data_IF_190844870344
#
_entry.id   IF_190844870344
#
_cell.length_a   1.000
_cell.length_b   1.000
_cell.length_c   1.000
_cell.angle_alpha   90.00
_cell.angle_beta   90.00
_cell.angle_gamma   90.00
#
_symmetry.space_group_name_H-M   'P 1'
#
loop_
_entity.id
_entity.type
_entity.pdbx_description
1 polymer ?
#
# COMPACT_ATOMS: atom_id res chain seq x y z
N UNK A 1 6.96 -5.79 -16.12
CA UNK A 1 6.58 -4.71 -16.92
C UNK A 1 7.20 -3.02 -16.06
N UNK A 2 8.75 -2.74 -16.63
CA UNK A 2 8.92 -1.60 -15.45
C UNK A 2 8.12 -0.60 -15.75
N UNK A 3 7.66 -0.32 -14.81
CA UNK A 3 6.82 1.22 -14.87
C UNK A 3 6.56 1.86 -13.27
N UNK A 4 6.25 3.05 -13.92
CA UNK A 4 6.55 4.68 -12.59
C UNK A 4 5.73 4.47 -11.84
N UNK A 5 4.50 4.29 -12.11
CA UNK A 5 3.33 3.92 -11.02
C UNK A 5 2.84 2.31 -10.73
N UNK A 6 2.69 1.85 -10.00
CA UNK A 6 2.40 0.32 -9.84
C UNK A 6 1.27 0.45 -8.80
N UNK A 7 -0.37 0.33 -9.87
CA UNK A 7 -1.57 0.48 -8.47
C UNK A 7 -1.99 -0.86 -8.14
N UNK A 8 -2.35 -1.17 -6.96
CA UNK A 8 -3.02 -2.33 -6.68
C UNK A 8 -3.96 -2.01 -5.38
N UNK A 9 -5.59 -2.26 -6.04
CA UNK A 9 -6.19 -1.68 -5.13
C UNK A 9 -7.51 -2.94 -5.28
N UNK A 10 -8.55 -2.76 -4.72
CA UNK A 10 -9.59 -3.57 -4.12
C UNK A 10 -9.92 -3.60 -2.82
N UNK A 11 -11.39 -4.56 -2.67
CA UNK A 11 -11.75 -4.54 -0.73
C UNK A 11 -10.92 -5.25 -0.40
N UNK A 12 -11.07 -5.39 1.39
CA UNK A 12 -10.56 -6.34 2.14
C UNK A 12 -10.16 -7.91 1.87
N UNK A 13 -9.17 -8.19 2.34
CA UNK A 13 -9.07 -9.42 2.66
C UNK A 13 -8.49 -10.10 1.26
N UNK A 14 -7.49 -9.22 0.94
CA UNK A 14 -7.21 -9.73 -0.95
C UNK A 14 -5.76 -9.74 -0.98
N UNK A 15 -5.31 -10.22 -0.04
CA UNK A 15 -3.72 -10.13 0.42
C UNK A 15 -2.91 -9.27 -0.53
N UNK A 16 -3.05 -8.18 -0.99
CA UNK A 16 -2.18 -6.88 -1.30
C UNK A 16 -0.87 -6.20 -0.67
N UNK A 17 -1.16 -6.26 0.40
CA UNK A 17 -0.13 -5.50 1.34
C UNK A 17 0.91 -6.65 1.56
N UNK A 18 0.59 -8.32 2.11
CA UNK A 18 1.05 -9.47 2.23
C UNK A 18 1.67 -9.67 0.74
N UNK A 19 1.63 -9.43 -0.52
CA UNK A 19 1.87 -9.55 -1.96
C UNK A 19 3.53 -8.74 -2.30
N UNK A 20 2.86 -7.07 -1.64
CA UNK A 20 3.70 -6.04 -1.87
C UNK A 20 4.66 -5.97 -1.17
N UNK A 21 4.76 -6.78 0.34
CA UNK A 21 5.67 -6.85 1.32
C UNK A 21 6.62 -7.97 0.75
N UNK A 22 6.51 -9.26 0.12
CA UNK A 22 6.83 -10.59 -0.05
C UNK A 22 7.51 -10.16 -1.42
N UNK A 23 7.01 -9.46 -2.49
CA UNK A 23 7.93 -8.42 -3.23
C UNK A 23 8.90 -7.54 -2.90
N UNK A 24 8.56 -7.10 -2.18
CA UNK A 24 9.83 -5.76 -1.54
C UNK A 24 10.70 -6.52 -1.11
N UNK A 25 10.25 -7.76 -0.19
CA UNK A 25 11.47 -8.33 0.32
C UNK A 25 12.65 -9.39 -0.65
N UNK A 26 11.49 -9.82 -1.55
CA UNK A 26 12.39 -10.65 -2.24
C UNK A 26 13.44 -9.98 -2.74
N UNK A 27 12.70 -8.35 -3.74
CA UNK A 27 13.52 -7.16 -4.28
C UNK A 27 14.83 -6.87 -3.28
N UNK A 28 14.72 -6.75 -2.11
CA UNK A 28 15.93 -5.99 -1.76
C UNK A 28 16.68 -7.19 -1.07
N UNK A 29 16.15 -8.77 -1.37
CA UNK A 29 17.24 -9.59 -1.14
C UNK A 29 17.97 -9.89 -2.32
N UNK A 30 17.71 -9.36 -3.75
CA UNK A 30 18.51 -9.44 -5.16
C UNK A 30 19.33 -8.38 -5.48
N UNK A 31 19.00 -7.12 -5.25
CA UNK A 31 19.47 -5.79 -5.18
C UNK A 31 19.81 -4.91 -4.49
N UNK A 32 20.27 -3.94 -4.65
CA UNK A 32 20.86 -2.83 -3.95
C UNK A 32 19.48 -1.76 -3.72
N UNK A 33 18.76 -1.53 -3.16
CA UNK A 33 17.34 -0.62 -3.18
C UNK A 33 16.90 0.13 -1.96
N UNK A 34 16.87 1.21 -2.08
CA UNK A 34 16.13 1.82 -0.93
C UNK A 34 14.55 2.09 -0.88
N UNK A 35 14.06 1.47 -0.36
CA UNK A 35 12.58 1.94 0.09
C UNK A 35 11.58 2.95 1.11
N UNK A 36 11.38 3.75 0.57
CA UNK A 36 10.21 4.62 1.16
C UNK A 36 8.93 3.92 1.80
N UNK A 37 8.60 3.33 2.79
CA UNK A 37 7.11 3.36 2.98
C UNK A 37 6.42 4.28 4.06
N UNK A 38 5.21 4.46 3.19
CA UNK A 38 4.50 5.43 3.58
C UNK A 38 3.11 5.72 3.73
N UNK A 39 2.67 5.80 4.99
CA UNK A 39 1.25 5.92 5.35
C UNK A 39 1.07 7.39 5.60
N UNK A 40 -0.27 7.88 5.14
CA UNK A 40 -1.51 8.78 6.02
C UNK A 40 -1.17 9.12 7.48
N UNK A 41 -1.98 8.63 8.70
CA UNK A 41 -1.76 8.63 10.02
C UNK A 41 -0.42 6.94 10.16
N UNK A 42 0.32 7.66 10.92
CA UNK A 42 1.18 6.29 11.51
C UNK A 42 1.23 6.45 13.21
N UNK A 43 -0.17 6.38 13.40
CA UNK A 43 -0.48 6.12 15.33
C UNK A 43 0.35 5.18 15.99
N UNK A 44 0.96 3.67 15.12
CA UNK A 44 1.76 3.02 15.94
C UNK A 44 2.35 2.51 14.58
N UNK A 45 3.75 2.01 14.95
CA UNK A 45 4.42 1.54 14.38
C UNK A 45 4.16 -0.13 14.20
N UNK A 46 3.59 -0.78 14.92
CA UNK A 46 3.13 -2.28 15.52
C UNK A 46 2.11 -2.53 14.30
N UNK A 47 1.42 -1.98 13.97
CA UNK A 47 -0.15 -1.74 12.75
C UNK A 47 0.21 -1.35 11.04
N UNK A 48 1.93 -1.66 11.12
CA UNK A 48 2.28 -0.73 10.19
C UNK A 48 3.05 -1.82 8.87
N UNK A 49 3.00 -1.40 7.59
CA UNK A 49 4.36 -2.12 6.65
C UNK A 49 5.66 -2.71 7.23
N UNK A 50 6.14 -1.96 8.66
CA UNK A 50 7.51 -2.43 8.80
C UNK A 50 6.99 -3.74 9.79
N UNK A 51 5.99 -4.36 10.14
CA UNK A 51 5.82 -5.75 10.46
C UNK A 51 5.42 -6.43 9.81
N UNK A 52 4.60 -6.06 8.25
CA UNK A 52 4.50 -6.78 7.70
C UNK A 52 6.14 -7.49 6.92
N UNK A 53 6.66 -6.73 7.00
CA UNK A 53 7.78 -6.73 6.35
C UNK A 53 8.73 -7.99 7.14
N UNK A 54 8.96 -7.61 8.49
CA UNK A 54 9.43 -8.54 9.63
C UNK A 54 9.06 -10.17 9.53
N UNK A 55 7.23 -10.36 9.29
CA UNK A 55 6.54 -11.08 9.10
C UNK A 55 7.48 -11.97 7.74
N UNK A 56 7.30 -10.90 6.69
CA UNK A 56 7.39 -11.82 5.70
C UNK A 56 9.08 -12.60 5.62
N UNK A 57 10.25 -11.60 6.01
CA UNK A 57 11.57 -11.67 6.34
C UNK A 57 11.39 -12.80 7.32
N UNK A 58 10.78 -13.42 8.43
CA UNK A 58 10.71 -14.66 9.01
C UNK A 58 10.68 -15.77 8.37
N UNK A 59 9.34 -15.81 7.30
CA UNK A 59 8.63 -16.21 6.72
C UNK A 59 9.35 -16.81 5.53
N UNK A 60 10.31 -16.33 4.99
CA UNK A 60 11.36 -16.78 3.95
C UNK A 60 13.06 -17.27 4.42
N UNK A 61 12.89 -17.26 5.54
CA UNK A 61 13.95 -17.65 6.69
C UNK A 61 15.31 -16.81 6.09
N UNK A 62 14.84 -15.34 6.06
CA UNK A 62 16.04 -14.40 5.14
C UNK A 62 16.39 -13.55 7.21
N UNK A 63 16.18 -13.92 8.08
CA UNK A 63 15.87 -13.22 9.48
C UNK A 63 17.62 -13.10 9.73
N UNK A 64 18.61 -13.48 9.41
CA UNK A 64 20.13 -13.94 9.65
C UNK A 64 20.58 -12.78 8.64
N UNK A 65 19.81 -12.03 7.22
CA UNK A 65 20.32 -11.03 6.25
C UNK A 65 19.89 -9.89 6.87
N UNK A 66 18.94 -9.64 7.70
CA UNK A 66 18.48 -8.49 7.83
C UNK A 66 18.87 -8.23 9.47
N UNK A 67 19.01 -6.60 9.43
CA UNK A 67 19.30 -5.80 10.31
C UNK A 67 17.78 -5.08 10.96
N UNK A 68 17.36 -5.43 11.88
CA UNK A 68 15.66 -4.51 12.02
C UNK A 68 16.38 -4.02 13.21
N UNK A 69 15.73 -2.92 13.19
CA UNK A 69 15.88 -1.51 13.76
C UNK A 69 14.34 -0.74 14.06
N UNK A 70 14.07 -0.25 14.91
CA UNK A 70 13.05 0.79 14.94
C UNK A 70 12.52 1.37 14.25
N UNK A 71 13.24 1.93 13.32
CA UNK A 71 12.81 3.13 12.11
C UNK A 71 13.46 2.90 10.68
N UNK A 72 13.92 1.87 10.98
CA UNK A 72 14.96 0.87 9.95
C UNK A 72 14.81 -0.07 9.07
N UNK A 73 14.48 -0.90 8.50
CA UNK A 73 15.22 -2.63 8.63
C UNK A 73 16.42 -2.27 7.46
N UNK A 74 17.47 -3.14 7.46
CA UNK A 74 18.90 -2.95 6.01
C UNK A 74 18.71 -4.76 6.13
N UNK A 75 18.85 -4.94 4.92
CA UNK A 75 19.38 -6.32 4.48
C UNK A 75 20.93 -6.03 4.29
N UNK A 76 21.74 -6.75 5.43
CA UNK A 76 23.08 -6.63 5.19
C UNK A 76 23.96 -7.29 4.27
N UNK A 77 23.78 -7.50 3.25
CA UNK A 77 24.31 -8.22 2.31
C UNK A 77 24.16 -8.04 0.83
N UNK A 78 23.08 -7.36 0.52
CA UNK A 78 22.95 -6.51 -0.73
C UNK A 78 23.34 -4.60 0.02
N UNK A 79 22.74 -4.23 1.15
CA UNK A 79 22.79 -2.80 1.48
C UNK A 79 21.56 -2.34 0.78
N UNK A 80 20.86 -3.05 0.89
CA UNK A 80 19.13 -2.69 0.95
C UNK A 80 18.36 -1.99 1.90
N UNK A 81 17.45 -0.79 2.03
CA UNK A 81 17.18 -0.89 3.12
C UNK A 81 15.56 -0.34 2.95
N UNK A 82 15.14 -0.18 4.02
CA UNK A 82 13.46 -0.03 4.33
C UNK A 82 13.16 1.33 4.98
N UNK A 83 12.43 2.40 4.89
CA UNK A 83 12.08 3.43 5.80
C UNK A 83 11.37 3.80 5.74
N UNK A 84 10.50 4.65 6.90
CA UNK A 84 9.29 4.11 7.71
C UNK A 84 8.69 6.03 7.42
N UNK A 85 7.65 6.36 7.05
CA UNK A 85 6.87 7.82 7.47
C UNK A 85 5.63 7.49 7.55
N UNK A 86 4.84 8.14 8.34
CA UNK A 86 3.59 8.71 8.44
C UNK A 86 3.74 10.56 7.73
N UNK A 87 2.78 10.21 6.72
CA UNK A 87 2.86 11.78 6.00
C UNK A 87 2.30 12.88 6.72
N UNK A 88 1.36 12.89 7.14
CA UNK A 88 0.46 13.71 8.05
C UNK A 88 1.58 14.67 8.99
N UNK A 89 2.68 14.18 9.73
CA UNK A 89 3.69 14.56 10.43
C UNK A 89 5.08 14.73 9.75
N UNK A 90 5.47 13.93 8.57
CA UNK A 90 6.91 14.21 8.42
C UNK A 90 6.96 14.26 6.64
N UNK A 91 6.00 15.46 6.27
CA UNK A 91 5.73 15.41 5.02
C UNK A 91 6.93 16.36 4.59
N UNK A 92 7.62 17.34 5.07
CA UNK A 92 8.67 18.26 5.24
C UNK A 92 9.71 17.51 5.12
N UNK A 93 10.33 16.23 5.83
CA UNK A 93 11.27 15.53 6.37
C UNK A 93 11.38 14.50 4.95
N UNK A 94 10.38 14.34 4.23
CA UNK A 94 9.98 13.52 3.14
C UNK A 94 10.99 14.50 1.99
N UNK A 95 10.82 15.92 1.88
CA UNK A 95 11.51 16.11 0.72
C UNK A 95 13.40 16.12 0.43
N UNK A 96 14.19 16.01 1.88
CA UNK A 96 14.82 15.90 2.12
C UNK A 96 15.89 14.13 1.63
N UNK A 97 14.77 13.32 1.10
CA UNK A 97 15.16 12.29 0.82
C UNK A 97 16.10 12.10 -0.33
N UNK A 98 16.62 11.38 -0.40
CA UNK A 98 17.54 10.93 -1.83
C UNK A 98 17.81 9.43 -2.37
N UNK A 99 17.83 9.34 -3.43
CA UNK A 99 18.20 8.28 -3.87
C UNK A 99 17.24 6.81 -3.79
N UNK A 100 16.09 7.21 -3.27
CA UNK A 100 14.09 6.44 -3.13
C UNK A 100 14.52 5.49 -4.56
N UNK A 101 14.48 4.38 -4.58
CA UNK A 101 14.16 3.26 -5.92
C UNK A 101 12.66 2.87 -5.76
N UNK A 102 12.00 3.18 -4.78
CA UNK A 102 10.59 2.22 -4.75
C UNK A 102 9.78 3.36 -3.43
N UNK A 103 9.00 4.30 -3.95
CA UNK A 103 7.94 4.68 -2.61
C UNK A 103 6.59 3.39 -2.50
N UNK A 104 6.44 2.85 -1.22
CA UNK A 104 5.14 2.49 -1.48
C UNK A 104 4.64 2.84 -0.58
N UNK A 105 3.29 3.22 -0.92
CA UNK A 105 2.25 4.29 -0.01
C UNK A 105 1.35 3.32 0.33
N UNK A 106 1.21 2.83 1.51
CA UNK A 106 -0.11 2.02 1.75
C UNK A 106 -1.31 2.82 2.56
N UNK A 107 -2.13 2.04 2.41
CA UNK A 107 -3.64 3.09 2.46
C UNK A 107 -3.31 4.26 1.69
N UNK A 108 -3.24 4.23 0.52
CA UNK A 108 -2.94 5.45 0.22
C UNK A 108 -4.45 6.01 -0.74
N UNK A 109 -5.49 5.50 -0.25
CA UNK A 109 -6.46 6.37 -0.57
C UNK A 109 -6.91 7.97 0.22
N UNK A 110 -5.99 7.86 1.23
CA UNK A 110 -6.37 9.13 2.34
C UNK A 110 -4.53 9.93 1.40
N UNK A 111 -4.13 9.30 0.46
CA UNK A 111 -3.10 10.50 -0.17
C UNK A 111 -3.91 11.68 -0.43
N UNK A 112 -3.23 13.16 0.04
CA UNK A 112 -3.79 13.97 -0.89
C UNK A 112 -2.79 14.82 -1.95
N UNK A 113 -3.86 15.18 -2.95
CA UNK A 113 -2.80 16.23 -3.74
C UNK A 113 -2.24 16.92 -3.15
N UNK A 114 -1.74 17.58 -2.29
CA UNK A 114 -0.70 18.55 -1.75
C UNK A 114 0.48 17.69 -1.46
N UNK A 115 0.64 16.39 -0.63
CA UNK A 115 1.67 15.36 -0.41
C UNK A 115 1.95 15.12 -1.41
N UNK A 116 1.02 14.60 -2.36
CA UNK A 116 1.54 14.27 -3.81
C UNK A 116 2.46 15.07 -4.66
N UNK A 117 2.57 16.13 -4.33
CA UNK A 117 2.94 17.50 -5.16
C UNK A 117 4.42 17.31 -4.20
N UNK A 118 4.77 17.09 -3.22
CA UNK A 118 6.09 16.49 -2.41
C UNK A 118 6.79 15.38 -2.54
N UNK A 119 5.92 14.36 -2.69
CA UNK A 119 6.44 12.95 -2.97
C UNK A 119 6.98 12.77 -4.55
N UNK A 120 6.00 12.89 -5.19
CA UNK A 120 6.58 12.98 -7.05
C UNK A 120 7.84 13.30 -6.98
N UNK A 121 8.50 14.56 -7.39
CA UNK A 121 9.09 15.32 -7.07
C UNK A 121 10.52 15.00 -6.22
N UNK A 122 10.47 14.58 -5.06
CA UNK A 122 11.34 13.68 -4.26
C UNK A 122 11.94 12.30 -4.71
N UNK A 123 10.70 11.24 -4.90
CA UNK A 123 11.14 10.13 -6.04
C UNK A 123 11.70 10.19 -7.08
N UNK A 124 12.70 11.06 -7.29
CA UNK A 124 13.40 11.61 -8.86
C UNK A 124 14.63 10.67 -9.69
N UNK A 125 14.80 9.28 -8.74
CA UNK A 125 15.51 8.65 -9.15
C UNK A 125 15.78 7.79 -10.74
N UNK A 126 16.29 7.49 -11.79
CA UNK A 126 16.09 6.75 -12.44
C UNK A 126 15.65 5.71 -12.57
N UNK A 127 14.13 5.43 -13.25
CA UNK A 127 14.20 4.19 -12.91
C UNK A 127 13.36 3.59 -11.65
N UNK A 128 13.16 4.95 -11.05
CA UNK A 128 12.48 4.72 -9.36
C UNK A 128 10.77 4.36 -9.62
N UNK A 129 10.18 3.56 -8.52
CA UNK A 129 8.78 3.35 -8.93
C UNK A 129 7.79 3.76 -7.89
N UNK A 130 6.69 4.14 -7.91
CA UNK A 130 5.90 4.41 -6.66
C UNK A 130 4.51 3.20 -7.01
N UNK A 131 4.57 2.72 -5.82
CA UNK A 131 3.52 1.76 -5.55
C UNK A 131 2.48 2.30 -4.35
N UNK A 132 1.21 2.03 -5.07
CA UNK A 132 -0.12 2.62 -4.33
C UNK A 132 -1.26 1.30 -4.16
N UNK A 133 -0.83 1.60 -2.84
CA UNK A 133 -1.87 -0.12 -2.18
C UNK A 133 -2.98 0.23 -1.36
N UNK A 134 -3.86 0.20 -2.38
CA UNK A 134 -5.42 0.43 -1.60
C UNK A 134 -6.81 -0.71 -1.65
N UNK A 135 -7.59 0.02 -0.28
CA UNK A 135 -8.99 -0.75 -0.73
C UNK A 135 -9.26 1.63 -1.16
N UNK A 136 -10.16 0.99 -2.11
CA UNK A 136 -10.89 2.52 -2.42
C UNK A 136 -11.71 3.09 -1.38
N UNK A 137 -11.94 4.34 -1.38
CA UNK A 137 -12.59 5.20 -0.24
C UNK A 137 -13.54 5.68 -1.02
N UNK A 138 -13.72 7.48 -1.45
CA UNK A 138 -14.47 8.00 -2.60
C UNK A 138 -14.09 8.08 -4.37
N UNK A 139 -15.10 8.01 -4.76
CA UNK A 139 -15.05 8.25 -6.57
C UNK A 139 -14.33 9.62 -6.45
N UNK A 140 -13.97 10.48 -5.34
CA UNK A 140 -13.45 11.84 -5.10
C UNK A 140 -12.16 11.80 -5.07
N UNK A 141 -11.51 10.73 -4.31
CA UNK A 141 -10.25 10.68 -4.05
C UNK A 141 -9.10 11.02 -4.59
N UNK A 142 -8.14 11.63 -4.44
CA UNK A 142 -7.03 12.03 -5.23
C UNK A 142 -6.36 10.79 -5.90
N UNK A 143 -6.09 9.79 -5.42
CA UNK A 143 -5.73 8.52 -5.87
C UNK A 143 -6.49 7.79 -6.70
N UNK A 144 -7.68 7.97 -6.31
CA UNK A 144 -8.76 6.81 -7.33
C UNK A 144 -8.72 7.57 -8.84
N UNK A 145 -9.19 9.28 -8.61
CA UNK A 145 -8.83 9.89 -9.83
C UNK A 145 -7.59 10.07 -10.55
N UNK A 146 -6.84 10.24 -10.07
CA UNK A 146 -5.47 10.62 -10.91
C UNK A 146 -4.59 8.65 -10.97
N UNK A 147 -5.13 8.11 -10.48
CA UNK A 147 -4.42 6.46 -10.79
C UNK A 147 -4.91 5.14 -10.94
N UNK A 148 -6.44 5.46 -10.93
CA UNK A 148 -7.50 4.86 -11.67
C UNK A 148 -8.02 4.83 -12.46
N UNK A 149 -8.50 5.98 -12.79
CA UNK A 149 -9.55 6.81 -13.29
C UNK A 149 -8.99 7.34 -14.90
N UNK A 150 -8.02 8.10 -14.42
CA UNK A 150 -7.19 8.94 -15.48
C UNK A 150 -5.76 8.51 -15.20
N UNK A 151 -4.83 7.57 -15.14
CA UNK A 151 -3.61 7.33 -14.83
C UNK A 151 -2.56 7.99 -15.24
N UNK A 152 -1.48 8.40 -15.25
CA UNK A 152 -0.78 8.43 -16.63
C UNK A 152 0.27 7.84 -16.73
N UNK A 153 0.86 7.95 -18.01
CA UNK A 153 0.86 6.96 -19.31
C UNK A 153 2.27 5.84 -18.47
N UNK A 154 1.53 4.75 -19.02
CA UNK A 154 2.38 3.56 -18.50
C UNK A 154 2.20 3.21 -16.65
N UNK A 155 1.69 3.50 -16.23
CA UNK A 155 1.20 3.11 -15.11
C UNK A 155 -0.04 1.35 -15.06
N UNK A 156 0.81 0.72 -14.28
CA UNK A 156 0.14 -1.12 -14.24
C UNK A 156 -0.85 -0.49 -13.20
N UNK A 157 -1.87 -1.10 -13.14
CA UNK A 157 -3.56 -1.10 -12.57
C UNK A 157 -3.57 -2.14 -12.45
N UNK A 158 -4.03 -3.09 -11.28
CA UNK A 158 -4.60 -4.00 -10.79
C UNK A 158 -5.61 -3.49 -9.60
N UNK A 159 -6.65 -4.90 -9.71
CA UNK A 159 -8.01 -4.50 -9.02
C UNK A 159 -7.42 -5.74 -8.04
N UNK A 160 -7.65 -6.32 -7.29
CA UNK A 160 -7.74 -7.89 -6.51
C UNK A 160 -8.55 -7.60 -4.82
N UNK A 161 -9.44 -8.69 -5.30
CA UNK A 161 -10.46 -8.92 -4.27
C UNK A 161 -10.18 -10.08 -3.76
N UNK A 162 -10.92 -10.45 -2.65
CA UNK A 162 -11.35 -11.78 -1.57
C UNK A 162 -11.32 -13.25 -2.22
N UNK A 163 -12.13 -12.94 -3.58
CA UNK A 163 -11.97 -13.91 -4.78
C UNK A 163 -10.93 -14.63 -5.09
N UNK A 164 -10.06 -14.06 -4.87
CA UNK A 164 -8.17 -14.19 -5.73
C UNK A 164 -7.51 -14.22 -4.65
N UNK A 165 -8.01 -14.71 -3.20
CA UNK A 165 -6.92 -14.94 -2.01
C UNK A 165 -7.43 -16.15 -1.86
N UNK A 166 -6.26 -17.19 -1.91
CA UNK A 166 -6.62 -18.45 -1.89
C UNK A 166 -6.37 -19.22 -0.21
N UNK A 167 -5.65 -17.92 0.41
CA UNK A 167 -4.93 -17.91 1.85
C UNK A 167 -6.30 -17.77 2.95
N UNK A 168 -7.42 -17.25 2.13
CA UNK A 168 -8.34 -17.14 3.50
C UNK A 168 -9.25 -18.36 3.88
N UNK A 169 -9.32 -17.77 5.58
CA UNK A 169 -9.63 -19.04 6.79
C UNK A 169 -10.99 -19.50 6.05
N UNK A 170 -11.83 -20.55 6.78
CA UNK A 170 -13.11 -20.93 6.75
C UNK A 170 -13.99 -19.36 7.42
N UNK A 171 -13.24 -19.25 8.83
CA UNK A 171 -13.63 -18.14 9.75
C UNK A 171 -13.96 -16.92 8.65
N UNK A 172 -13.10 -16.74 7.75
CA UNK A 172 -12.89 -14.95 7.10
C UNK A 172 -14.34 -15.33 5.81
N UNK A 173 -14.23 -16.73 5.14
CA UNK A 173 -15.07 -16.55 4.44
C UNK A 173 -16.46 -16.46 5.04
N UNK A 174 -17.21 -17.41 5.87
CA UNK A 174 -18.02 -17.07 6.64
C UNK A 174 -18.48 -15.22 6.53
N UNK A 175 -17.34 -14.65 7.64
CA UNK A 175 -18.01 -13.44 7.74
C UNK A 175 -17.96 -12.35 6.79
N UNK A 176 -17.52 -12.82 5.37
CA UNK A 176 -17.84 -12.09 4.15
C UNK A 176 -18.87 -12.41 3.78
N UNK A 177 -19.31 -14.15 3.63
CA UNK A 177 -21.18 -14.16 3.07
C UNK A 177 -21.97 -13.70 3.87
N UNK A 178 -21.54 -13.50 5.33
CA UNK A 178 -22.70 -12.91 6.09
C UNK A 178 -22.86 -11.07 6.14
N UNK A 179 -21.78 -10.63 5.68
CA UNK A 179 -21.65 -9.27 4.90
C UNK A 179 -22.35 -9.08 3.73
N UNK A 180 -22.12 -10.09 2.78
CA UNK A 180 -22.76 -10.21 1.49
C UNK A 180 -24.44 -9.91 1.22
N UNK A 181 -24.69 -11.03 2.68
CA UNK A 181 -26.38 -10.65 2.79
C UNK A 181 -27.18 -10.12 3.70
N UNK A 182 -26.51 -9.22 4.47
CA UNK A 182 -26.62 -8.23 5.31
C UNK A 182 -27.03 -7.02 4.54
N UNK A 183 -25.58 -6.46 3.72
CA UNK A 183 -25.52 -5.41 3.06
C UNK A 183 -24.79 -5.19 1.66
N UNK A 184 -25.62 -5.78 0.84
CA UNK A 184 -25.28 -6.04 -0.46
C UNK A 184 -24.48 -4.81 -1.22
N UNK A 185 -24.75 -3.83 -0.87
CA UNK A 185 -24.02 -2.37 -1.38
C UNK A 185 -23.63 -2.02 -0.37
N UNK A 186 -22.65 -2.15 1.12
CA UNK A 186 -21.43 -2.22 1.53
C UNK A 186 -20.65 -3.17 1.36
N UNK A 187 -21.11 -4.39 0.92
CA UNK A 187 -20.33 -5.43 0.47
C UNK A 187 -19.49 -5.43 -1.01
N UNK A 188 -20.04 -4.72 -1.51
CA UNK A 188 -19.24 -4.10 -3.03
C UNK A 188 -18.07 -2.91 -2.77
N UNK A 189 -18.25 -2.60 -1.34
CA UNK A 189 -17.47 -1.39 -1.39
C UNK A 189 -16.28 -2.15 -0.40
N UNK A 190 -16.59 -3.12 0.50
CA UNK A 190 -15.94 -3.00 1.43
C UNK A 190 -15.20 -4.58 0.89
N UNK A 191 -15.36 -5.12 0.43
CA UNK A 191 -15.02 -6.69 -0.20
C UNK A 191 -14.64 -6.64 -1.91
N UNK A 192 -15.76 -5.68 -2.96
CA UNK A 192 -15.04 -5.55 -3.98
C UNK A 192 -14.83 -4.55 -4.21
N UNK A 193 -14.24 -3.97 -3.48
CA UNK A 193 -13.51 -2.76 -4.01
C UNK A 193 -14.32 -2.02 -4.48
N UNK A 194 -15.12 -1.20 -4.78
CA UNK A 194 -16.00 -0.57 -5.15
C UNK A 194 -16.27 0.74 -4.54
N UNK A 195 -15.23 2.23 -5.13
CA UNK A 195 -15.57 3.41 -4.02
C UNK A 195 -17.25 3.72 -3.95
N UNK A 196 -17.17 4.88 -3.51
CA UNK A 196 -18.18 5.09 -3.07
C UNK A 196 -18.61 6.39 -3.71
N UNK A 197 -19.84 6.86 -3.85
CA UNK A 197 -20.23 8.40 -4.53
C UNK A 197 -20.47 9.25 -2.64
N UNK A 198 -20.14 10.61 -3.16
CA UNK A 198 -20.14 10.97 -2.25
C UNK A 198 -21.71 11.47 -1.52
N UNK A 199 -22.31 11.52 -2.25
CA UNK A 199 -24.47 10.76 -2.15
C UNK A 199 -24.23 9.31 -0.96
N UNK A 200 -23.65 8.38 -1.35
CA UNK A 200 -23.82 6.99 -0.66
C UNK A 200 -23.07 6.89 0.42
N UNK A 201 -21.84 7.92 0.77
CA UNK A 201 -21.72 8.17 2.32
C UNK A 201 -22.44 9.07 3.08
N UNK A 202 -23.07 9.84 2.39
CA UNK A 202 -24.35 10.94 3.17
C UNK A 202 -25.45 10.03 4.11
N UNK A 203 -25.66 9.02 3.01
CA UNK A 203 -26.82 8.45 3.56
C UNK A 203 -26.29 6.95 4.79
N UNK A 204 -25.27 6.70 4.60
CA UNK A 204 -24.74 5.68 5.63
C UNK A 204 -24.84 6.47 6.99
N UNK A 205 -24.53 7.90 6.64
CA UNK A 205 -23.90 8.07 8.22
C UNK A 205 -25.30 8.89 8.96
N UNK A 206 -26.21 8.79 7.86
CA UNK A 206 -27.98 8.81 8.40
C UNK A 206 -28.63 7.70 9.20
N UNK A 207 -28.53 8.47 10.79
CA UNK A 207 -29.45 7.68 11.74
C UNK A 207 -29.87 6.32 11.70
#
# INVERSE_FOLDING_TARGET
MRARNKVLYGGRSSSKSWDAAGIAIFLSNKYTLRFCCARQIQNKIEESVYTLLKIQIDRFGLRHRFRILNNKIINRVTGSEFVFYGLWRNIEEIKSLEGIDMLWLEEAHALTEYQWKILEPTIRKEGSECWFIFNPGLVTDFVWRNFVVDPPEGTLIRKINYDENPFLSDTMLKVIDAARRRDPDGFKHVYEGVPESDDDAAIRLAP
#
